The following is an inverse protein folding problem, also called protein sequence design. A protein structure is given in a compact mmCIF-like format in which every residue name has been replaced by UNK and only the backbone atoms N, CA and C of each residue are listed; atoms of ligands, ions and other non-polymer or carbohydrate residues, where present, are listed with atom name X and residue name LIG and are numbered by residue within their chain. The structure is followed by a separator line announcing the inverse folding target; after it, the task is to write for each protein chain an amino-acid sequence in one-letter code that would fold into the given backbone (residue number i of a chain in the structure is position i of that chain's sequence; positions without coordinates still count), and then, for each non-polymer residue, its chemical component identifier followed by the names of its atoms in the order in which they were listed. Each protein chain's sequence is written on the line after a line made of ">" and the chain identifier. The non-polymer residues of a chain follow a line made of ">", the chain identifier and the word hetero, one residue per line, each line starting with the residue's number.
data_IF_147675974356
#
_entry.id   IF_147675974356
#
_cell.length_a   1.000
_cell.length_b   1.000
_cell.length_c   1.000
_cell.angle_alpha   90.00
_cell.angle_beta   90.00
_cell.angle_gamma   90.00
#
_symmetry.space_group_name_H-M   'P 1'
#
loop_
_entity.id
_entity.type
_entity.pdbx_description
1 polymer ?
#
# COMPACT_ATOMS: atom_id res chain seq x y z
N UNK A 1 67.81 18.63 -19.94
CA UNK A 1 67.78 17.26 -19.06
C UNK A 1 67.27 17.59 -17.75
N UNK A 2 65.88 17.61 -17.84
CA UNK A 2 65.24 16.80 -16.55
C UNK A 2 64.11 16.97 -16.49
N UNK A 3 63.25 16.45 -17.29
CA UNK A 3 61.83 16.50 -17.53
C UNK A 3 60.77 15.71 -17.68
N UNK A 4 61.28 14.66 -16.45
CA UNK A 4 60.73 13.44 -15.54
C UNK A 4 60.02 13.85 -14.49
N UNK A 5 60.12 15.00 -13.80
CA UNK A 5 59.28 15.34 -12.71
C UNK A 5 57.56 16.31 -12.77
N UNK A 6 57.65 16.43 -13.94
CA UNK A 6 56.39 16.87 -14.43
C UNK A 6 55.72 16.29 -15.19
N UNK A 7 55.62 14.49 -15.52
CA UNK A 7 54.77 13.54 -15.41
C UNK A 7 54.76 12.84 -14.29
N UNK A 8 55.28 12.96 -13.37
CA UNK A 8 55.09 12.24 -12.15
C UNK A 8 53.94 13.34 -11.61
N UNK A 9 54.19 14.61 -11.20
CA UNK A 9 53.24 15.22 -10.90
C UNK A 9 51.32 15.57 -11.47
N UNK A 10 51.88 15.35 -12.97
CA UNK A 10 50.73 14.80 -13.38
C UNK A 10 49.46 13.58 -13.09
N UNK A 11 50.41 12.76 -12.84
CA UNK A 11 49.71 11.58 -12.35
C UNK A 11 49.42 11.65 -11.07
N UNK A 12 50.14 12.33 -10.05
CA UNK A 12 49.43 12.08 -8.79
C UNK A 12 48.63 13.40 -8.83
N UNK A 13 48.44 14.59 -9.45
CA UNK A 13 47.27 15.01 -9.42
C UNK A 13 45.85 14.43 -10.19
N UNK A 14 46.04 13.76 -11.00
CA UNK A 14 45.29 13.34 -11.55
C UNK A 14 44.78 11.88 -10.61
N UNK A 15 45.70 10.78 -9.85
CA UNK A 15 45.20 10.02 -8.51
C UNK A 15 44.26 11.06 -7.48
N UNK A 16 44.55 11.88 -6.87
CA UNK A 16 44.24 12.77 -6.23
C UNK A 16 42.47 13.06 -6.47
N UNK A 17 42.70 13.50 -7.78
CA UNK A 17 41.71 14.06 -8.45
C UNK A 17 39.93 12.85 -9.11
N UNK A 18 41.17 11.62 -8.75
CA UNK A 18 40.22 10.47 -8.94
C UNK A 18 39.88 9.70 -7.58
N UNK A 19 40.30 10.08 -6.36
CA UNK A 19 40.25 9.79 -5.11
C UNK A 19 39.13 10.78 -4.32
N UNK A 20 39.00 11.99 -4.46
CA UNK A 20 38.17 12.51 -4.72
C UNK A 20 36.75 12.79 -5.42
N UNK A 21 37.05 11.95 -6.62
CA UNK A 21 35.30 11.62 -7.23
C UNK A 21 35.03 10.26 -7.15
N UNK A 22 35.64 9.39 -6.15
CA UNK A 22 35.37 8.35 -5.90
C UNK A 22 34.35 8.47 -4.12
N UNK A 23 33.94 9.41 -4.25
CA UNK A 23 32.81 9.63 -2.85
C UNK A 23 31.44 10.61 -3.50
N UNK A 24 31.68 10.62 -4.37
CA UNK A 24 30.74 11.70 -5.52
C UNK A 24 29.70 10.44 -6.45
N UNK A 25 29.52 9.56 -6.50
CA UNK A 25 29.36 8.66 -7.52
C UNK A 25 28.22 7.79 -7.12
N UNK A 26 27.55 8.59 -6.18
CA UNK A 26 25.91 7.57 -5.26
C UNK A 26 24.91 7.85 -6.40
N UNK A 27 24.81 8.43 -7.67
CA UNK A 27 23.49 8.31 -8.45
C UNK A 27 24.16 8.24 -10.01
N UNK A 28 24.32 6.78 -10.18
CA UNK A 28 23.78 6.35 -11.89
C UNK A 28 23.14 5.26 -11.17
N UNK A 29 21.46 5.03 -11.40
CA UNK A 29 20.88 3.89 -11.58
C UNK A 29 20.46 3.90 -13.00
N UNK A 30 21.44 2.96 -13.26
CA UNK A 30 20.79 2.01 -14.63
C UNK A 30 21.62 1.29 -14.98
N UNK A 31 21.75 -0.20 -14.02
CA UNK A 31 21.39 -1.33 -13.91
C UNK A 31 21.51 -2.37 -13.49
N UNK A 32 20.02 -2.92 -13.09
CA UNK A 32 19.63 -3.62 -12.22
C UNK A 32 20.28 -5.51 -12.80
N UNK A 33 21.80 -5.46 -12.29
CA UNK A 33 22.26 -6.88 -12.90
C UNK A 33 23.16 -6.93 -11.87
N UNK A 34 22.93 -6.41 -10.68
CA UNK A 34 23.99 -6.30 -9.57
C UNK A 34 23.30 -6.54 -8.11
N UNK A 35 22.03 -7.04 -7.85
CA UNK A 35 21.48 -7.89 -6.60
C UNK A 35 22.83 -8.16 -5.95
N UNK A 36 23.29 -7.22 -4.89
CA UNK A 36 24.35 -7.85 -3.97
C UNK A 36 23.94 -9.24 -3.69
N UNK A 37 24.31 -10.29 -3.24
CA UNK A 37 24.01 -11.32 -2.37
C UNK A 37 23.68 -11.34 -1.25
N UNK A 38 23.87 -9.93 -0.52
CA UNK A 38 23.15 -9.71 0.73
C UNK A 38 21.98 -9.28 0.58
N UNK A 39 21.47 -8.85 -0.36
CA UNK A 39 19.85 -8.40 -0.67
C UNK A 39 19.09 -9.66 -1.45
N UNK A 40 19.95 -10.92 -1.32
CA UNK A 40 19.01 -12.25 -1.76
C UNK A 40 18.89 -13.04 -0.29
N UNK A 41 19.76 -12.27 0.38
CA UNK A 41 19.62 -12.96 1.78
C UNK A 41 18.38 -12.14 2.76
N UNK A 42 18.08 -11.30 2.37
CA UNK A 42 17.08 -9.85 3.19
C UNK A 42 15.61 -11.04 2.14
N UNK A 43 15.74 -11.48 1.40
CA UNK A 43 14.24 -12.14 0.71
C UNK A 43 14.18 -13.47 1.83
N UNK A 44 14.67 -14.00 2.76
CA UNK A 44 14.29 -14.98 2.96
C UNK A 44 13.87 -14.37 4.92
N UNK A 45 13.86 -12.99 5.51
CA UNK A 45 14.01 -12.39 6.06
C UNK A 45 12.62 -12.23 6.69
N UNK A 46 11.59 -12.76 6.03
CA UNK A 46 10.31 -12.80 6.59
C UNK A 46 9.74 -13.82 7.25
N UNK A 47 10.15 -14.24 8.16
CA UNK A 47 10.04 -15.35 9.27
C UNK A 47 10.18 -14.80 10.29
N UNK A 48 9.92 -13.69 10.98
CA UNK A 48 10.00 -12.99 11.94
C UNK A 48 8.43 -13.55 12.20
N UNK A 49 8.24 -14.16 13.36
CA UNK A 49 6.88 -14.62 13.68
C UNK A 49 6.39 -13.20 14.61
N UNK A 50 6.70 -12.27 14.52
CA UNK A 50 6.23 -11.12 15.05
C UNK A 50 5.37 -10.38 13.61
N UNK A 51 6.34 -10.17 12.64
CA UNK A 51 5.80 -9.38 11.69
C UNK A 51 4.64 -10.22 10.78
N UNK A 52 4.29 -11.68 10.92
CA UNK A 52 3.52 -12.57 10.23
C UNK A 52 2.26 -12.20 11.18
N UNK A 53 2.20 -12.22 12.40
CA UNK A 53 1.08 -11.77 13.17
C UNK A 53 0.20 -10.38 13.21
N UNK A 54 1.80 -9.33 12.59
CA UNK A 54 0.85 -8.12 12.57
C UNK A 54 0.62 -8.06 11.02
N UNK A 55 0.99 -8.47 10.04
CA UNK A 55 0.16 -8.85 8.84
C UNK A 55 -1.14 -9.18 8.73
N UNK A 56 -1.45 -10.65 9.35
CA UNK A 56 -2.59 -11.46 9.76
C UNK A 56 -3.42 -10.50 10.57
N UNK A 57 -3.06 -9.87 11.73
CA UNK A 57 -4.22 -8.58 12.30
C UNK A 57 -4.32 -7.63 11.17
N UNK A 58 -3.77 -7.17 10.40
CA UNK A 58 -4.13 -6.08 9.54
C UNK A 58 -5.17 -6.72 8.48
N UNK A 59 -5.03 -7.90 8.30
CA UNK A 59 -5.83 -8.15 7.22
C UNK A 59 -7.10 -8.91 7.81
N UNK A 60 -7.11 -9.29 8.80
CA UNK A 60 -8.22 -9.51 9.44
C UNK A 60 -9.49 -7.54 10.05
N UNK A 61 -8.36 -6.83 10.36
CA UNK A 61 -8.98 -5.90 10.40
C UNK A 61 -9.33 -5.23 8.80
N UNK A 62 -8.86 -5.02 8.08
CA UNK A 62 -9.31 -5.04 6.80
C UNK A 62 -10.96 -5.77 6.56
N UNK A 63 -10.97 -6.93 6.70
CA UNK A 63 -11.92 -7.69 6.20
C UNK A 63 -12.89 -7.19 7.19
N UNK A 64 -12.56 -7.24 8.52
CA UNK A 64 -13.98 -6.82 9.63
C UNK A 64 -14.11 -5.07 8.78
N UNK A 65 -13.78 -4.21 8.18
CA UNK A 65 -13.98 -2.78 7.76
C UNK A 65 -14.94 -3.42 6.73
N UNK A 66 -13.91 -4.02 5.88
CA UNK A 66 -15.06 -4.31 4.24
C UNK A 66 -16.45 -5.04 4.76
N UNK A 67 -16.49 -5.87 5.50
CA UNK A 67 -17.93 -6.41 6.01
C UNK A 67 -18.61 -5.42 6.90
N UNK A 68 -18.21 -4.49 7.36
CA UNK A 68 -19.07 -3.12 8.12
C UNK A 68 -19.15 -2.35 6.90
N UNK A 69 -18.71 -1.96 5.77
CA UNK A 69 -18.86 -1.30 4.49
C UNK A 69 -19.94 -2.35 4.05
N UNK A 70 -20.06 -3.18 3.33
CA UNK A 70 -21.27 -3.60 3.07
C UNK A 70 -22.60 -3.78 3.60
N UNK A 71 -22.26 -4.32 5.12
CA UNK A 71 -23.45 -3.79 5.97
C UNK A 71 -24.06 -2.35 6.31
N UNK A 72 -23.44 -1.61 5.81
CA UNK A 72 -23.91 0.08 5.84
C UNK A 72 -24.54 0.15 4.67
N UNK A 73 -23.81 -0.38 3.09
CA UNK A 73 -24.30 -0.34 1.89
C UNK A 73 -25.63 -1.01 1.69
N UNK A 74 -26.04 -2.03 2.44
CA UNK A 74 -27.34 -2.62 2.70
C UNK A 74 -28.49 -1.57 2.98
N UNK A 75 -27.98 -0.82 4.51
CA UNK A 75 -28.98 -0.31 5.09
C UNK A 75 -29.31 0.90 5.38
N UNK A 76 -28.22 1.76 3.93
CA UNK A 76 -28.43 2.95 2.95
C UNK A 76 -29.17 2.70 2.03
N UNK A 77 -29.66 1.40 1.54
CA UNK A 77 -30.19 0.71 0.00
C UNK A 77 -31.75 1.35 0.68
N UNK A 78 -32.15 1.61 1.54
CA UNK A 78 -33.77 2.17 1.21
C UNK A 78 -33.84 3.56 1.77
N UNK A 79 -32.54 4.32 1.68
CA UNK A 79 -32.71 5.93 1.56
C UNK A 79 -33.00 6.43 0.16
N UNK A 80 -32.53 5.58 -0.51
CA UNK A 80 -32.27 5.77 -2.10
C UNK A 80 -32.95 5.41 -3.28
N UNK A 81 -33.98 4.45 -2.64
CA UNK A 81 -35.13 3.26 -2.95
C UNK A 81 -36.45 4.34 -3.00
N UNK A 82 -36.77 4.95 -1.88
CA UNK A 82 -37.84 6.18 -1.95
C UNK A 82 -37.51 7.38 -2.84
N UNK A 83 -36.62 7.89 -3.16
CA UNK A 83 -36.18 8.97 -4.71
C UNK A 83 -37.08 8.20 -5.27
N UNK A 84 -38.03 8.22 -5.77
CA UNK A 84 -38.90 7.96 -6.91
C UNK A 84 -38.90 9.14 -8.09
N UNK A 85 -37.75 8.90 -8.93
CA UNK A 85 -38.07 9.52 -9.72
C UNK A 85 -39.03 10.02 -10.38
N UNK A 86 -39.26 11.40 -10.46
CA UNK A 86 -40.75 11.61 -11.03
C UNK A 86 -41.02 11.39 -12.41
N UNK A 87 -42.26 11.12 -12.88
CA UNK A 87 -42.70 10.24 -13.97
C UNK A 87 -42.84 11.72 -15.35
N UNK A 88 -42.23 11.51 -16.90
CA UNK A 88 -42.28 10.58 -16.99
C UNK A 88 -40.22 10.40 -17.72
N UNK A 89 -39.97 10.63 -16.78
CA UNK A 89 -38.16 10.49 -17.48
C UNK A 89 -37.31 10.27 -16.37
N UNK A 90 -37.66 9.97 -14.95
CA UNK A 90 -37.01 9.54 -13.91
C UNK A 90 -37.02 7.86 -13.63
N UNK A 91 -35.88 7.40 -13.32
CA UNK A 91 -35.78 6.12 -12.49
C UNK A 91 -35.34 5.06 -13.59
N UNK A 92 -34.58 5.31 -14.36
CA UNK A 92 -33.68 4.44 -15.49
C UNK A 92 -33.21 3.31 -14.90
N UNK A 93 -33.05 1.79 -15.40
CA UNK A 93 -31.82 0.86 -15.37
C UNK A 93 -30.62 1.78 -14.66
N UNK A 94 -30.11 2.32 -15.44
CA UNK A 94 -29.29 2.57 -15.61
C UNK A 94 -28.71 3.80 -14.52
N UNK A 95 -29.80 4.39 -14.03
CA UNK A 95 -29.84 5.26 -13.02
C UNK A 95 -29.49 4.24 -11.28
N UNK A 96 -30.41 3.36 -11.72
CA UNK A 96 -30.56 2.02 -10.50
C UNK A 96 -29.01 1.54 -10.30
N UNK A 97 -28.40 1.22 -11.40
CA UNK A 97 -26.88 0.73 -11.02
C UNK A 97 -26.10 1.92 -10.44
N UNK A 98 -25.72 3.14 -10.98
CA UNK A 98 -25.27 4.26 -10.90
C UNK A 98 -25.44 4.48 -9.32
N UNK A 99 -26.85 4.27 -9.02
CA UNK A 99 -27.51 4.86 -7.01
C UNK A 99 -26.65 3.42 -6.07
N UNK A 100 -26.63 2.36 -6.79
CA UNK A 100 -25.81 0.82 -6.20
C UNK A 100 -24.75 1.53 -6.28
N UNK A 101 -23.61 2.06 -7.10
CA UNK A 101 -22.53 1.96 -6.48
C UNK A 101 -22.22 3.58 -6.07
N UNK A 102 -23.21 3.97 -5.93
CA UNK A 102 -22.50 5.30 -5.06
C UNK A 102 -23.10 5.06 -3.53
N UNK A 103 -23.80 4.50 -3.61
CA UNK A 103 -24.51 3.79 -1.39
C UNK A 103 -23.20 2.73 -1.46
N UNK A 104 -22.63 2.26 -2.54
CA UNK A 104 -21.59 0.91 -2.15
C UNK A 104 -20.30 1.93 -1.39
N UNK A 105 -19.97 3.14 -2.46
CA UNK A 105 -19.15 4.10 -2.15
C UNK A 105 -19.49 4.70 -0.70
N UNK A 106 -20.10 5.38 -0.19
CA UNK A 106 -20.65 5.58 0.72
C UNK A 106 -20.77 4.46 1.99
N UNK A 107 -20.96 3.26 2.14
CA UNK A 107 -20.59 2.22 2.91
C UNK A 107 -19.13 2.32 3.10
N UNK A 108 -18.69 2.24 1.84
CA UNK A 108 -17.01 1.99 2.63
C UNK A 108 -16.58 3.32 2.83
N UNK A 109 -17.02 4.54 2.55
CA UNK A 109 -16.26 5.51 3.12
C UNK A 109 -16.66 5.98 4.52
N UNK A 110 -17.96 5.42 4.77
CA UNK A 110 -18.23 5.25 6.30
C UNK A 110 -17.52 4.59 7.27
N UNK A 111 -17.69 3.25 6.38
CA UNK A 111 -16.93 2.06 7.72
C UNK A 111 -15.57 2.57 8.04
N UNK A 112 -14.36 3.19 6.70
CA UNK A 112 -13.18 3.74 6.85
C UNK A 112 -13.12 5.13 7.33
N UNK A 113 -14.45 5.81 7.84
CA UNK A 113 -14.25 7.01 8.79
C UNK A 113 -14.58 6.81 9.92
N UNK A 114 -14.63 5.49 11.13
CA UNK A 114 -15.22 5.40 12.22
C UNK A 114 -16.45 4.64 12.32
N UNK A 115 -16.98 4.48 11.12
CA UNK A 115 -18.11 3.23 11.15
C UNK A 115 -19.35 3.88 12.36
N UNK A 116 -19.90 2.24 12.44
CA UNK A 116 -20.82 2.13 13.96
C UNK A 116 -20.09 1.17 14.62
N UNK A 117 -18.92 0.89 14.75
CA UNK A 117 -17.92 0.08 15.48
C UNK A 117 -18.39 -1.49 15.42
N UNK A 118 -19.33 -1.86 14.09
CA UNK A 118 -19.54 -3.16 13.88
C UNK A 118 -17.74 -4.06 13.35
N UNK A 119 -17.17 -3.16 12.86
CA UNK A 119 -15.64 -3.84 12.76
C UNK A 119 -15.04 -4.41 13.94
N UNK A 120 -15.02 -3.25 14.68
CA UNK A 120 -14.49 -3.72 16.00
C UNK A 120 -14.96 -5.29 16.82
N UNK A 121 -16.30 -5.44 16.39
CA UNK A 121 -16.92 -7.11 17.04
C UNK A 121 -16.45 -7.77 16.28
N UNK A 122 -16.47 -8.21 14.60
CA UNK A 122 -16.31 -8.80 13.58
C UNK A 122 -14.62 -9.36 13.66
N UNK A 123 -13.82 -7.93 14.21
CA UNK A 123 -12.45 -8.37 14.03
C UNK A 123 -12.02 -9.33 14.92
N UNK A 124 -12.73 -8.97 16.53
CA UNK A 124 -12.64 -9.59 17.60
C UNK A 124 -13.11 -11.40 17.28
N UNK A 125 -14.22 -11.09 16.85
CA UNK A 125 -14.73 -12.45 16.61
C UNK A 125 -13.80 -13.58 15.36
N UNK A 126 -13.24 -12.75 14.58
CA UNK A 126 -12.08 -13.28 13.23
C UNK A 126 -11.06 -14.04 14.10
N UNK A 127 -10.32 -13.13 15.04
CA UNK A 127 -9.16 -12.80 16.28
C UNK A 127 -9.22 -14.41 16.69
N UNK A 128 -10.55 -14.37 17.47
CA UNK A 128 -10.86 -15.80 18.25
C UNK A 128 -10.80 -17.10 17.92
N UNK A 129 -11.39 -17.05 16.78
CA UNK A 129 -11.73 -18.31 15.48
C UNK A 129 -10.22 -18.44 14.86
N UNK A 130 -9.30 -17.79 14.97
CA UNK A 130 -7.66 -18.28 14.28
C UNK A 130 -6.85 -18.79 15.66
N UNK A 131 -7.27 -18.13 16.63
CA UNK A 131 -6.64 -18.52 17.90
C UNK A 131 -7.46 -20.01 18.46
N UNK A 132 -8.52 -20.16 18.36
CA UNK A 132 -8.74 -21.62 18.61
C UNK A 132 -8.91 -22.72 17.57
N UNK A 133 -7.69 -22.71 17.11
CA UNK A 133 -6.86 -24.04 16.62
C UNK A 133 -5.81 -24.37 17.05
#
# INVERSE_FOLDING_TARGET
>A
MNDLSLLSQAQVAFQDAQAKRGLAGLVDTTNNQGRTFAETLNAQQLKDPTQVDVLQKRKIHETAVDFEAQFLSQMLQPMFEGIEASEPFGGGHAEKMWQSMLVNEYGKSLAKSGGIGLADHVERQLLRAQEGL
#
